data_IF_779012125151
#
_entry.id   IF_779012125151
#
_cell.length_a   1.000
_cell.length_b   1.000
_cell.length_c   1.000
_cell.angle_alpha   90.00
_cell.angle_beta   90.00
_cell.angle_gamma   90.00
#
_symmetry.space_group_name_H-M   'P 1'
#
loop_
_entity.id
_entity.type
_entity.pdbx_description
1 polymer ?
#
# COMPACT_ATOMS: atom_id res chain seq x y z
N UNK A 1 4.04 -19.65 -4.14
CA UNK A 1 5.03 -18.36 -4.26
C UNK A 1 5.67 -17.67 -2.90
N UNK A 2 6.50 -17.97 -2.44
CA UNK A 2 6.98 -17.75 -1.02
C UNK A 2 7.37 -15.82 -1.79
N UNK A 3 6.88 -14.84 -1.16
CA UNK A 3 7.49 -13.50 -1.57
C UNK A 3 7.84 -13.40 0.00
N UNK A 4 9.40 -12.77 -0.51
CA UNK A 4 10.43 -12.46 0.00
C UNK A 4 10.63 -12.40 1.51
N UNK A 5 10.56 -12.55 2.37
CA UNK A 5 10.31 -11.91 3.71
C UNK A 5 11.54 -10.78 3.61
N UNK A 6 10.95 -9.56 2.76
CA UNK A 6 11.96 -8.36 3.41
C UNK A 6 12.40 -8.46 4.39
N UNK A 7 13.61 -8.26 4.58
CA UNK A 7 15.00 -8.21 5.69
C UNK A 7 14.07 -7.35 7.00
N UNK A 8 13.44 -8.22 7.83
CA UNK A 8 12.65 -7.27 8.57
C UNK A 8 13.69 -7.82 9.69
N UNK A 9 13.98 -7.29 10.66
CA UNK A 9 15.00 -8.14 11.54
C UNK A 9 14.16 -8.24 12.89
N UNK A 10 12.77 -7.85 13.03
CA UNK A 10 11.60 -7.78 13.90
C UNK A 10 10.36 -8.73 13.14
N UNK A 11 10.26 -8.88 12.49
CA UNK A 11 9.07 -9.22 12.27
C UNK A 11 9.56 -11.00 12.30
N UNK A 12 8.65 -11.75 12.96
CA UNK A 12 8.69 -13.29 13.91
C UNK A 12 7.77 -13.95 12.64
N UNK A 13 6.43 -13.53 12.25
CA UNK A 13 5.57 -14.11 11.20
C UNK A 13 4.70 -13.59 11.02
N UNK A 14 4.60 -13.76 9.92
CA UNK A 14 4.08 -13.23 8.41
C UNK A 14 3.09 -13.74 7.71
N UNK A 15 1.84 -13.30 7.46
CA UNK A 15 0.97 -14.06 6.54
C UNK A 15 0.91 -13.66 5.53
N UNK A 16 1.12 -14.18 4.08
CA UNK A 16 0.94 -13.42 2.93
C UNK A 16 -0.56 -13.63 2.14
N UNK A 17 -0.37 -12.81 1.15
CA UNK A 17 -1.60 -12.67 0.63
C UNK A 17 -1.93 -11.61 -0.34
N UNK A 18 -2.84 -11.00 -0.87
CA UNK A 18 -3.25 -10.06 -1.96
C UNK A 18 -4.19 -9.12 -1.68
N UNK A 19 -3.26 -7.96 -1.95
CA UNK A 19 -3.65 -6.73 -1.59
C UNK A 19 -5.39 -6.50 -2.16
N UNK A 20 -6.03 -6.24 -1.46
CA UNK A 20 -7.44 -5.56 -1.87
C UNK A 20 -8.09 -4.38 -1.26
N UNK A 21 -9.22 -4.00 -1.86
CA UNK A 21 -9.92 -3.39 -1.21
C UNK A 21 -10.57 -2.12 -2.33
N UNK A 22 -11.16 -0.89 -2.24
CA UNK A 22 -12.16 -0.62 -3.32
C UNK A 22 -11.63 0.00 -4.84
N UNK A 23 -12.62 -0.21 -5.74
CA UNK A 23 -12.40 0.55 -7.32
C UNK A 23 -12.11 1.96 -7.23
N UNK A 24 -11.21 2.29 -7.72
CA UNK A 24 -10.36 3.59 -7.82
C UNK A 24 -11.33 4.93 -8.01
N UNK A 25 -12.19 4.52 -8.59
CA UNK A 25 -13.53 5.30 -9.19
C UNK A 25 -14.75 5.10 -8.18
N UNK A 26 -14.82 4.25 -7.54
CA UNK A 26 -16.07 3.95 -6.85
C UNK A 26 -16.68 4.83 -5.65
N UNK A 27 -17.57 5.64 -5.47
CA UNK A 27 -17.78 6.79 -4.14
C UNK A 27 -17.90 5.79 -3.07
N UNK A 28 -18.41 4.81 -2.90
CA UNK A 28 -18.30 2.93 -2.40
C UNK A 28 -17.32 2.56 -1.59
N UNK A 29 -16.30 2.85 -2.14
CA UNK A 29 -15.13 2.63 -2.36
C UNK A 29 -14.45 2.66 -0.81
N UNK A 30 -13.97 1.55 0.02
CA UNK A 30 -13.30 1.80 1.15
C UNK A 30 -11.69 2.75 0.93
N UNK A 31 -11.57 3.63 2.39
CA UNK A 31 -10.30 4.60 1.90
C UNK A 31 -8.75 3.15 1.94
N UNK A 32 -8.94 2.56 2.84
CA UNK A 32 -7.98 1.57 3.39
C UNK A 32 -7.78 0.41 2.65
N UNK A 33 -6.81 -0.12 2.25
CA UNK A 33 -6.46 -1.30 1.58
C UNK A 33 -6.36 -2.30 2.88
N UNK A 34 -6.82 -3.66 2.55
CA UNK A 34 -6.90 -4.60 3.28
C UNK A 34 -5.41 -6.10 2.56
N UNK A 35 -5.16 -6.68 3.68
CA UNK A 35 -4.60 -8.23 2.80
C UNK A 35 -5.28 -9.17 3.41
N UNK A 36 -5.79 -9.58 1.98
CA UNK A 36 -6.63 -10.51 1.83
C UNK A 36 -5.86 -12.20 1.88
N UNK A 37 -6.41 -13.20 2.69
CA UNK A 37 -5.62 -14.54 2.64
C UNK A 37 -5.34 -15.35 1.51
N UNK A 38 -4.49 -16.13 1.07
CA UNK A 38 -4.48 -16.77 0.32
C UNK A 38 -5.48 -17.87 0.04
N UNK A 39 -6.34 -18.62 1.05
CA UNK A 39 -7.13 -19.17 1.43
C UNK A 39 -8.48 -18.48 1.90
N UNK A 40 -9.24 -17.69 1.34
CA UNK A 40 -10.56 -17.37 1.73
C UNK A 40 -11.54 -18.25 1.58
N UNK A 41 -12.54 -17.88 3.04
CA UNK A 41 -13.73 -19.10 3.15
C UNK A 41 -14.85 -18.14 2.48
N UNK A 42 -15.75 -19.12 1.78
CA UNK A 42 -17.04 -18.49 1.52
C UNK A 42 -17.99 -19.35 1.80
N UNK A 43 -18.38 -18.93 3.35
CA UNK A 43 -19.64 -19.13 3.98
C UNK A 43 -21.20 -19.08 3.52
N UNK A 44 -21.47 -18.28 2.34
CA UNK A 44 -23.08 -17.83 2.12
C UNK A 44 -22.38 -17.29 0.72
N UNK A 45 -23.34 -17.15 0.17
CA UNK A 45 -23.64 -16.53 -1.03
C UNK A 45 -24.27 -15.39 -0.87
N UNK A 46 -24.26 -13.82 -1.27
CA UNK A 46 -25.58 -12.83 -1.62
C UNK A 46 -25.72 -12.87 -2.85
N UNK A 47 -26.94 -12.14 -3.42
CA UNK A 47 -27.60 -11.63 -4.74
C UNK A 47 -27.84 -10.32 -4.56
N UNK A 48 -27.12 -9.46 -5.27
CA UNK A 48 -26.93 -8.13 -5.36
C UNK A 48 -25.99 -7.45 -5.96
N UNK A 49 -26.38 -6.23 -5.87
CA UNK A 49 -25.26 -4.89 -5.22
C UNK A 49 -24.49 -4.57 -4.05
N UNK A 50 -23.45 -4.88 -3.46
CA UNK A 50 -23.38 -4.56 -2.48
C UNK A 50 -22.33 -3.75 -2.44
N UNK A 51 -21.25 -3.42 -1.51
CA UNK A 51 -20.02 -3.56 -0.95
C UNK A 51 -18.61 -4.30 -1.95
N UNK A 52 -17.87 -3.61 -2.87
CA UNK A 52 -17.28 -4.45 -4.04
C UNK A 52 -15.74 -4.62 -2.81
N UNK A 53 -15.16 -5.43 -3.71
CA UNK A 53 -13.67 -5.93 -2.93
C UNK A 53 -12.99 -6.47 -4.13
N UNK A 54 -12.44 -5.35 -4.68
CA UNK A 54 -11.35 -6.34 -5.72
C UNK A 54 -9.86 -6.07 -5.25
N UNK A 55 -8.76 -6.71 -6.54
CA UNK A 55 -7.81 -6.43 -6.57
C UNK A 55 -7.23 -5.04 -6.29
N UNK A 56 -5.62 -5.04 -5.96
CA UNK A 56 -5.23 -3.85 -6.08
C UNK A 56 -3.25 -3.67 -7.39
N UNK A 57 -3.74 -2.83 -7.71
CA UNK A 57 -2.36 -2.56 -8.97
C UNK A 57 -1.69 -1.24 -8.27
N UNK A 58 -0.28 -1.79 -8.68
CA UNK A 58 0.40 -0.45 -9.04
C UNK A 58 0.14 0.30 -10.63
N UNK A 59 -0.20 1.51 -10.43
CA UNK A 59 -1.24 2.10 -11.34
C UNK A 59 0.23 2.67 -12.45
N UNK A 60 1.61 2.42 -12.20
CA UNK A 60 2.91 3.24 -12.77
C UNK A 60 3.99 1.96 -12.73
N UNK A 61 5.24 2.43 -13.17
CA UNK A 61 6.49 2.03 -12.89
C UNK A 61 7.28 2.69 -11.85
N UNK A 62 6.58 3.79 -10.84
CA UNK A 62 7.15 4.48 -10.02
C UNK A 62 7.86 3.28 -9.60
N UNK A 63 7.00 2.67 -8.97
CA UNK A 63 7.48 1.74 -7.55
C UNK A 63 8.17 0.42 -7.86
N UNK A 64 8.29 -0.23 -8.88
CA UNK A 64 9.67 -0.77 -9.31
C UNK A 64 9.55 -0.72 -11.04
N UNK A 65 10.67 -1.60 -11.51
CA UNK A 65 10.58 -1.82 -13.31
C UNK A 65 9.66 -2.46 -13.37
N UNK A 66 8.79 -2.49 -14.19
CA UNK A 66 7.25 -2.59 -15.44
C UNK A 66 6.61 -3.60 -14.00
N UNK A 67 6.38 -2.57 -13.16
CA UNK A 67 5.12 -3.07 -12.21
C UNK A 67 3.78 -2.07 -12.37
N UNK A 68 4.05 -1.34 -13.31
CA UNK A 68 2.54 -0.93 -13.85
C UNK A 68 1.64 -1.64 -14.01
N UNK A 69 0.42 -1.90 -13.85
CA UNK A 69 -0.91 -2.70 -13.73
C UNK A 69 -0.29 -4.27 -13.31
N UNK A 70 1.10 -4.27 -12.35
CA UNK A 70 1.28 -5.10 -11.92
C UNK A 70 -0.20 -5.55 -10.46
N UNK A 71 -0.20 -7.04 -9.93
CA UNK A 71 -0.99 -7.01 -8.53
C UNK A 71 0.03 -7.06 -7.18
N UNK A 72 -0.90 -6.35 -6.63
CA UNK A 72 0.40 -5.83 -5.45
C UNK A 72 0.36 -7.10 -4.08
N UNK A 73 0.94 -7.53 -3.97
CA UNK A 73 0.83 -8.67 -2.71
C UNK A 73 1.09 -8.20 -1.55
N UNK A 74 0.72 -8.50 -0.40
CA UNK A 74 0.96 -8.44 0.66
C UNK A 74 1.11 -8.90 1.95
N UNK A 75 1.66 -8.77 3.17
CA UNK A 75 1.78 -9.61 4.26
C UNK A 75 0.92 -9.10 5.53
N UNK A 76 0.28 -9.70 6.44
CA UNK A 76 0.33 -9.35 7.80
C UNK A 76 1.36 -10.18 8.44
N UNK A 77 1.67 -9.24 9.67
CA UNK A 77 3.33 -9.67 10.02
C UNK A 77 3.07 -9.09 11.69
N UNK A 78 3.39 -9.80 12.68
CA UNK A 78 3.64 -9.88 13.57
C UNK A 78 4.76 -9.24 14.24
N UNK A 79 5.17 -8.24 15.00
CA UNK A 79 6.45 -7.64 15.35
C UNK A 79 6.49 -8.31 16.63
N UNK A 80 8.13 -8.22 17.01
CA UNK A 80 8.06 -9.04 18.46
C UNK A 80 8.66 -7.59 19.58
N UNK A 81 7.94 -7.73 20.33
CA UNK A 81 7.96 -6.89 21.58
C UNK A 81 7.61 -5.09 21.27
N UNK A 82 6.83 -5.31 20.20
CA UNK A 82 6.34 -3.90 19.73
C UNK A 82 5.08 -3.82 20.73
N UNK A 83 5.16 -2.34 21.28
CA UNK A 83 4.25 -1.83 22.05
C UNK A 83 3.04 -1.00 21.01
N UNK A 84 3.82 -0.36 19.91
CA UNK A 84 3.18 0.40 19.09
C UNK A 84 3.75 0.06 17.67
N UNK A 85 2.91 0.86 16.58
CA UNK A 85 3.38 0.73 15.25
C UNK A 85 2.87 2.10 14.51
N UNK A 86 3.58 2.88 13.77
CA UNK A 86 3.58 3.80 13.38
C UNK A 86 4.19 4.16 11.95
N UNK A 87 3.26 5.01 11.12
CA UNK A 87 3.89 5.64 9.62
C UNK A 87 4.26 6.90 9.77
N UNK A 88 5.01 7.34 8.97
CA UNK A 88 5.62 8.69 9.56
C UNK A 88 6.11 9.33 8.21
N UNK A 89 5.11 9.82 7.13
CA UNK A 89 5.51 10.14 5.86
C UNK A 89 6.03 11.46 6.09
N UNK A 90 6.95 11.83 4.86
CA UNK A 90 7.68 12.81 4.74
C UNK A 90 9.16 12.04 5.44
N UNK A 91 9.36 10.69 5.70
CA UNK A 91 10.95 10.31 6.33
C UNK A 91 10.90 9.29 5.99
N UNK A 92 12.57 8.95 5.62
CA UNK A 92 12.94 8.04 5.17
C UNK A 92 13.85 6.83 6.46
N UNK A 93 13.53 7.54 7.53
CA UNK A 93 14.20 7.30 8.62
C UNK A 93 12.99 7.67 10.20
N UNK A 94 13.22 6.66 11.03
CA UNK A 94 12.46 6.85 12.03
C UNK A 94 13.21 7.47 12.85
N UNK A 95 12.44 8.21 14.27
CA UNK A 95 13.16 9.06 14.93
C UNK A 95 13.44 7.91 16.19
N UNK A 96 14.75 9.10 17.14
CA UNK A 96 15.59 8.16 17.88
C UNK A 96 14.45 7.23 18.74
N UNK A 97 14.64 6.50 19.04
CA UNK A 97 14.39 5.43 19.86
C UNK A 97 13.30 4.64 19.38
N UNK A 98 12.45 4.51 17.85
CA UNK A 98 11.83 3.99 17.38
C UNK A 98 12.47 2.74 16.68
N UNK A 99 12.24 1.54 16.44
CA UNK A 99 12.85 0.33 15.19
C UNK A 99 12.17 0.75 13.79
N UNK A 100 13.03 1.28 12.95
CA UNK A 100 12.66 0.71 11.20
C UNK A 100 12.12 -0.75 11.35
N UNK A 101 11.11 -0.88 10.70
CA UNK A 101 10.52 -1.77 9.93
C UNK A 101 11.05 -1.88 8.69
N UNK A 102 10.06 -0.62 7.87
CA UNK A 102 10.63 -0.30 6.43
C UNK A 102 10.67 0.77 5.97
N UNK A 103 11.18 1.40 5.04
CA UNK A 103 10.80 2.63 4.57
C UNK A 103 10.62 2.52 2.89
N UNK A 104 10.42 3.53 2.39
CA UNK A 104 9.96 4.20 1.00
C UNK A 104 9.23 4.57 0.68
N UNK A 105 8.15 5.09 -0.32
CA UNK A 105 7.10 6.00 -0.93
C UNK A 105 5.51 6.11 -0.24
N UNK A 106 5.38 7.25 0.05
CA UNK A 106 3.26 7.16 0.12
C UNK A 106 3.32 6.90 -1.34
N UNK A 107 1.82 5.97 -1.39
CA UNK A 107 1.26 5.56 -2.44
C UNK A 107 -0.48 5.83 -2.13
N UNK A 108 -1.35 6.63 -2.84
CA UNK A 108 -3.10 7.04 -2.68
C UNK A 108 -3.63 6.69 -4.07
N UNK A 109 -4.42 7.28 -4.11
CA UNK A 109 -5.43 6.41 -5.59
C UNK A 109 -4.78 8.01 -6.48
N UNK A 110 -5.29 7.56 -7.60
CA UNK A 110 -5.23 9.42 -8.60
C UNK A 110 -5.49 10.66 -7.37
N UNK A 111 -5.27 11.72 -7.97
CA UNK A 111 -5.99 12.71 -7.32
C UNK A 111 -7.40 13.11 -8.01
N UNK A 112 -7.20 12.88 -9.62
CA UNK A 112 -8.53 13.23 -9.94
C UNK A 112 -10.08 11.82 -10.21
N UNK A 113 -9.60 10.75 -9.20
CA UNK A 113 -10.61 9.56 -9.63
C UNK A 113 -11.36 10.28 -7.52
N UNK A 114 -12.55 9.25 -7.89
CA UNK A 114 -13.68 9.66 -6.74
C UNK A 114 -13.59 8.37 -5.67
N UNK A 115 -13.09 7.57 -5.87
CA UNK A 115 -13.01 6.62 -4.88
C UNK A 115 -11.81 7.01 -3.77
N UNK A 116 -12.52 6.93 -2.56
CA UNK A 116 -11.36 7.04 -1.41
C UNK A 116 -10.40 6.20 -1.20
N UNK A 117 -9.26 6.85 -0.27
CA UNK A 117 -8.10 6.84 -0.36
C UNK A 117 -7.02 7.16 1.17
N UNK A 118 -6.93 5.88 1.63
CA UNK A 118 -5.47 6.75 2.34
C UNK A 118 -4.10 6.72 1.78
N UNK A 119 -3.41 7.35 2.62
CA UNK A 119 -2.11 7.10 2.48
C UNK A 119 -1.56 5.75 2.87
N UNK A 120 -0.35 5.21 2.08
CA UNK A 120 0.21 3.63 2.84
C UNK A 120 1.42 4.34 2.25
N UNK A 121 2.11 3.39 2.87
CA UNK A 121 3.58 3.84 2.38
C UNK A 121 3.97 2.36 2.08
N UNK A 122 4.56 2.13 0.41
CA UNK A 122 5.34 1.34 -0.40
C UNK A 122 6.26 0.93 0.38
N UNK A 123 6.83 0.03 0.13
CA UNK A 123 8.52 -0.57 0.66
C UNK A 123 9.40 0.13 -0.80
N UNK A 124 10.17 0.53 -0.35
CA UNK A 124 11.45 0.87 -1.57
C UNK A 124 11.93 -0.20 -2.30
N UNK A 125 11.52 -1.53 -2.13
CA UNK A 125 11.94 -2.34 -2.54
C UNK A 125 10.26 -3.14 -3.12
N UNK A 126 9.53 -3.00 -3.54
CA UNK A 126 7.91 -3.60 -3.43
C UNK A 126 7.91 -4.82 -4.28
N UNK A 127 7.39 -5.45 -3.85
CA UNK A 127 7.34 -7.01 -4.56
C UNK A 127 6.04 -6.91 -5.38
N UNK A 128 5.91 -7.75 -6.53
CA UNK A 128 4.38 -7.77 -7.85
C UNK A 128 4.29 -8.99 -8.16
N UNK A 129 3.04 -9.10 -8.16
CA UNK A 129 2.55 -10.76 -8.84
C UNK A 129 2.28 -10.35 -10.31
N UNK A 130 3.17 -11.26 -10.71
CA UNK A 130 2.65 -11.13 -12.96
C UNK A 130 1.26 -11.91 -13.16
N UNK A 131 0.85 -10.97 -13.59
CA UNK A 131 -0.40 -11.49 -14.56
C UNK A 131 -1.76 -11.78 -13.78
N UNK A 132 -2.09 -10.32 -13.00
CA UNK A 132 -3.51 -10.30 -12.75
C UNK A 132 -4.45 -10.23 -13.77
N UNK A 133 -5.10 -10.94 -14.08
CA UNK A 133 -6.55 -11.38 -15.04
C UNK A 133 -6.24 -10.36 -15.93
N UNK A 134 -5.67 -10.29 -17.43
CA UNK A 134 -6.44 -9.21 -18.23
C UNK A 134 -7.82 -8.64 -18.06
N UNK A 135 -7.59 -7.58 -18.06
CA UNK A 135 -8.85 -6.21 -17.57
C UNK A 135 -8.25 -4.98 -16.60
N UNK A 136 -7.13 -4.34 -17.80
CA UNK A 136 -6.78 -2.87 -17.07
C UNK A 136 -7.72 -1.95 -16.62
N UNK A 137 -8.41 -2.19 -15.60
CA UNK A 137 -9.09 -0.93 -14.96
C UNK A 137 -10.32 -1.04 -14.12
N UNK A 138 -9.80 -2.07 -13.13
CA UNK A 138 -11.13 -2.38 -12.39
C UNK A 138 -10.50 -2.55 -10.47
N UNK A 139 -9.26 -2.12 -10.07
CA UNK A 139 -8.81 -2.91 -9.03
C UNK A 139 -8.42 -1.00 -8.42
N UNK A 140 -7.98 -1.31 -7.37
CA UNK A 140 -7.75 -0.49 -6.02
C UNK A 140 -6.28 0.30 -6.64
N UNK A 141 -6.08 1.54 -6.67
CA UNK A 141 -4.74 2.21 -7.31
C UNK A 141 -3.85 2.65 -6.21
N UNK A 142 -2.71 2.52 -6.86
CA UNK A 142 -1.32 3.01 -6.07
C UNK A 142 -0.60 3.68 -7.12
N UNK A 143 -0.73 4.71 -6.70
CA UNK A 143 -0.13 5.91 -7.42
C UNK A 143 0.99 6.70 -6.46
N UNK A 144 2.20 6.76 -6.80
CA UNK A 144 3.02 7.70 -5.48
C UNK A 144 2.26 9.13 -5.60
N UNK A 145 2.85 9.69 -4.20
CA UNK A 145 1.84 10.90 -3.79
C UNK A 145 3.18 12.09 -4.22
N UNK A 146 2.72 13.31 -5.16
CA UNK A 146 3.98 14.16 -4.96
C UNK A 146 3.91 15.11 -3.88
N UNK A 147 4.35 15.99 -3.34
CA UNK A 147 4.44 16.88 -2.40
C UNK A 147 3.56 18.19 -3.55
N UNK A 148 2.70 18.94 -2.91
CA UNK A 148 2.18 19.96 -4.04
C UNK A 148 2.21 21.24 -3.11
N UNK A 149 3.39 22.13 -3.62
CA UNK A 149 3.22 23.66 -2.55
C UNK A 149 2.13 24.14 -2.91
N UNK A 150 2.31 24.81 -1.60
CA UNK A 150 1.27 26.15 -1.37
C UNK A 150 1.15 26.32 0.07
N UNK A 151 -0.52 25.46 0.60
CA UNK A 151 -0.16 25.38 2.19
C UNK A 151 0.77 24.48 3.04
N UNK A 152 1.52 23.75 2.14
CA UNK A 152 2.31 23.06 2.17
C UNK A 152 3.78 23.57 2.09
N UNK A 153 4.32 23.70 3.35
CA UNK A 153 5.17 24.93 3.03
C UNK A 153 6.49 24.22 2.18
N UNK A 154 7.03 25.16 1.76
CA UNK A 154 8.38 24.59 0.31
C UNK A 154 9.34 26.08 0.29
N UNK A 155 10.76 25.65 1.09
CA UNK A 155 11.32 24.38 1.80
C UNK A 155 10.50 24.29 3.24
N UNK A 156 10.66 23.08 3.78
CA UNK A 156 11.87 22.21 3.47
C UNK A 156 11.17 21.20 2.46
N UNK A 157 9.80 20.75 2.07
CA UNK A 157 9.41 20.06 0.57
C UNK A 157 9.50 20.41 -0.58
N UNK A 158 9.29 19.78 -1.13
CA UNK A 158 9.85 20.69 -2.71
C UNK A 158 8.56 20.09 -3.82
N UNK A 159 8.60 20.99 -4.65
CA UNK A 159 7.31 21.10 -5.20
C UNK A 159 7.45 19.47 -6.49
N UNK A 160 6.59 18.97 -6.82
CA UNK A 160 6.40 17.66 -7.30
C UNK A 160 7.09 17.25 -7.00
N UNK A 161 7.95 16.63 -5.88
CA UNK A 161 8.79 15.49 -5.42
C UNK A 161 7.86 14.65 -4.77
N UNK A 162 7.96 13.10 -5.26
CA UNK A 162 7.82 11.93 -4.65
C UNK A 162 8.00 11.94 -2.46
N UNK A 163 6.73 11.88 -2.19
CA UNK A 163 6.81 12.07 -0.62
C UNK A 163 7.49 10.33 -0.41
N UNK A 164 8.63 10.70 0.85
CA UNK A 164 8.99 9.41 1.50
C UNK A 164 7.71 8.77 2.64
N UNK A 165 8.56 7.72 2.88
CA UNK A 165 7.80 6.78 4.35
C UNK A 165 8.60 6.50 4.73
N UNK A 166 8.40 6.39 6.17
CA UNK A 166 9.04 5.16 7.00
C UNK A 166 7.72 4.16 7.91
N UNK A 167 7.69 3.16 7.80
CA UNK A 167 7.55 2.46 9.42
C UNK A 167 7.89 1.95 10.17
N UNK A 168 7.51 2.69 11.49
CA UNK A 168 8.29 2.41 12.82
C UNK A 168 7.45 1.14 13.75
N UNK A 169 8.35 0.61 14.66
CA UNK A 169 7.83 0.35 15.68
C UNK A 169 8.64 0.68 17.15
N UNK A 170 7.67 0.05 17.86
CA UNK A 170 8.17 0.62 19.30
C UNK A 170 7.73 -0.62 20.46
#
# INVERSE_FOLDING_TARGET
MTFNPVTFVHLFFCISGYTGGGRYSDAGAPPEPVCLPLDPDFNKTSGGDYGRMYGAEFATNFFASNSGGQDIPCAVCRVKQASSVIMIPGKSRCYIGWNMEYNGYLSSNHYSYNGATSYTCIDIKPEYVTGGSTGIGDGKYFYEVLAKCGSLHCPPYHNNYPMTCVVCSK
#
